data_IF_121300767735
#
_entry.id   IF_121300767735
#
_cell.length_a   1.000
_cell.length_b   1.000
_cell.length_c   1.000
_cell.angle_alpha   90.00
_cell.angle_beta   90.00
_cell.angle_gamma   90.00
#
_symmetry.space_group_name_H-M   'P 1'
#
loop_
_entity.id
_entity.type
_entity.pdbx_description
1 polymer ?
#
# COMPACT_ATOMS: atom_id res chain seq x y z
N UNK A 1 26.35 0.90 -15.61
CA UNK A 1 24.92 1.81 -16.30
C UNK A 1 24.54 3.22 -16.08
N UNK A 2 24.50 4.27 -16.85
CA UNK A 2 23.91 5.21 -16.30
C UNK A 2 22.85 5.63 -16.37
N UNK A 3 21.79 6.03 -15.79
CA UNK A 3 20.28 6.59 -16.63
C UNK A 3 20.18 7.54 -17.85
N UNK A 4 19.60 6.63 -18.49
CA UNK A 4 19.37 7.85 -20.38
C UNK A 4 19.11 9.12 -19.40
N UNK A 5 17.57 9.27 -18.87
CA UNK A 5 17.02 10.30 -18.75
C UNK A 5 17.55 11.04 -16.99
N UNK A 6 17.87 12.42 -17.44
CA UNK A 6 18.19 13.41 -16.78
C UNK A 6 17.24 14.68 -16.09
N UNK A 7 16.95 14.93 -15.54
CA UNK A 7 17.09 14.09 -14.30
C UNK A 7 17.10 12.56 -14.10
N UNK A 8 17.74 11.46 -13.49
CA UNK A 8 17.08 10.23 -13.50
C UNK A 8 15.83 10.22 -12.91
N UNK A 9 15.26 9.18 -12.97
CA UNK A 9 13.34 8.80 -12.47
C UNK A 9 13.68 9.14 -11.11
N UNK A 10 12.71 9.12 -10.19
CA UNK A 10 12.71 9.47 -8.69
C UNK A 10 12.98 7.56 -8.36
N UNK A 11 13.80 8.12 -7.16
CA UNK A 11 13.87 6.72 -6.89
C UNK A 11 13.34 6.13 -5.36
N UNK A 12 12.82 4.76 -5.10
CA UNK A 12 11.79 4.10 -4.55
C UNK A 12 12.61 2.87 -3.77
N UNK A 13 12.32 2.65 -2.50
CA UNK A 13 13.10 1.24 -2.31
C UNK A 13 11.51 1.01 -1.27
N UNK A 14 11.71 -0.52 -1.80
CA UNK A 14 10.55 -1.40 -1.33
C UNK A 14 11.06 -1.64 0.33
N UNK A 15 9.43 -1.23 1.09
CA UNK A 15 9.97 -1.94 2.80
C UNK A 15 8.94 -2.62 3.09
N UNK A 16 9.56 -3.55 4.35
CA UNK A 16 8.24 -4.62 4.86
C UNK A 16 8.35 -4.33 6.51
N UNK A 17 9.64 -3.23 7.17
CA UNK A 17 9.44 -3.40 8.73
C UNK A 17 10.00 -1.47 8.69
N UNK A 18 9.51 -0.96 9.87
CA UNK A 18 9.59 0.44 10.06
C UNK A 18 11.10 1.06 9.97
N UNK A 19 12.08 0.04 10.14
CA UNK A 19 13.13 0.46 10.00
C UNK A 19 13.59 0.56 8.37
N UNK A 20 13.17 0.14 7.81
CA UNK A 20 13.19 0.55 6.22
C UNK A 20 12.57 1.69 5.83
N UNK A 21 11.38 2.11 6.56
CA UNK A 21 10.77 3.42 6.21
C UNK A 21 11.81 4.23 6.41
N UNK A 22 12.02 4.20 7.77
CA UNK A 22 13.03 5.53 8.63
C UNK A 22 14.20 5.70 7.41
N UNK A 23 15.00 4.42 6.90
CA UNK A 23 15.78 4.27 6.40
C UNK A 23 15.68 5.11 5.02
N UNK A 24 14.55 4.98 4.47
CA UNK A 24 14.07 5.28 2.90
C UNK A 24 14.10 7.24 2.91
N UNK A 25 13.25 7.25 4.14
CA UNK A 25 13.14 8.66 4.43
C UNK A 25 14.82 9.34 4.98
N UNK A 26 15.53 9.10 5.60
CA UNK A 26 16.78 9.44 5.56
C UNK A 26 17.75 9.75 4.77
N UNK A 27 17.02 8.55 3.33
CA UNK A 27 17.85 8.60 1.96
C UNK A 27 17.21 9.29 1.07
N UNK A 28 16.17 10.44 1.60
CA UNK A 28 15.61 10.75 0.78
C UNK A 28 15.10 10.15 -0.54
N UNK A 29 14.47 9.24 -0.86
CA UNK A 29 14.06 7.84 -1.71
C UNK A 29 12.57 7.81 -0.77
N UNK A 30 11.59 7.16 -1.85
CA UNK A 30 10.33 7.05 -2.10
C UNK A 30 10.36 5.81 -0.89
N UNK A 31 9.30 5.36 -0.29
CA UNK A 31 9.29 4.42 0.25
C UNK A 31 7.71 3.58 -0.09
N UNK A 32 8.22 2.33 -0.61
CA UNK A 32 7.10 1.61 -0.73
C UNK A 32 6.78 0.54 0.17
N UNK A 33 5.96 0.78 0.62
CA UNK A 33 5.11 0.05 2.29
C UNK A 33 4.65 -1.17 1.23
N UNK A 34 5.49 -2.27 1.43
CA UNK A 34 4.92 -3.64 0.70
C UNK A 34 4.23 -4.88 2.03
N UNK A 35 3.49 -3.91 2.97
CA UNK A 35 2.63 -4.56 4.27
C UNK A 35 1.07 -4.21 3.59
N UNK A 36 -0.01 -5.37 3.83
CA UNK A 36 -1.07 -4.52 3.99
C UNK A 36 -1.44 -4.43 5.43
N UNK A 37 -1.49 -3.21 5.47
CA UNK A 37 -1.80 -2.02 6.70
C UNK A 37 -3.15 -1.43 6.93
N UNK A 38 -3.60 -1.43 7.84
CA UNK A 38 -4.84 -0.98 8.13
C UNK A 38 -4.27 0.88 8.24
N UNK A 39 -5.24 1.42 7.69
CA UNK A 39 -4.74 2.75 7.58
C UNK A 39 -4.23 3.84 9.02
N UNK A 40 -4.57 3.28 10.17
CA UNK A 40 -4.28 3.53 11.20
C UNK A 40 -2.40 3.19 11.46
N UNK A 41 -2.45 1.91 10.88
CA UNK A 41 -0.83 1.52 10.95
C UNK A 41 0.09 2.21 9.85
N UNK A 42 -0.81 2.69 8.38
CA UNK A 42 -0.29 3.67 7.76
C UNK A 42 0.08 4.87 8.47
N UNK A 43 -0.59 5.40 9.24
CA UNK A 43 -0.11 6.88 9.98
C UNK A 43 1.14 6.84 10.62
N UNK A 44 1.37 5.98 11.29
CA UNK A 44 2.66 5.44 12.02
C UNK A 44 3.62 5.56 11.40
N UNK A 45 3.62 4.87 10.26
CA UNK A 45 4.54 4.48 9.24
C UNK A 45 4.66 6.11 8.01
N UNK A 46 3.95 6.92 7.91
CA UNK A 46 4.01 8.33 7.34
C UNK A 46 4.82 9.01 8.38
N UNK A 47 4.05 8.81 9.85
CA UNK A 47 4.99 9.45 10.36
C UNK A 47 6.63 9.29 10.89
N UNK A 48 6.92 8.08 10.72
CA UNK A 48 8.18 7.80 10.91
C UNK A 48 8.87 8.28 9.70
N UNK A 49 8.76 8.31 8.39
CA UNK A 49 8.65 8.37 7.21
C UNK A 49 9.18 9.86 6.95
N UNK A 50 8.07 10.88 7.69
CA UNK A 50 8.58 11.94 7.39
C UNK A 50 9.49 13.01 8.45
N UNK A 51 9.11 12.45 9.47
CA UNK A 51 10.14 12.63 10.94
C UNK A 51 11.50 12.31 10.87
N UNK A 52 11.46 11.00 10.10
CA UNK A 52 13.45 10.42 9.60
C UNK A 52 13.98 11.69 8.47
N UNK A 53 13.15 11.20 7.54
CA UNK A 53 12.99 12.79 6.24
C UNK A 53 13.66 14.20 6.79
N UNK A 54 13.03 14.66 7.61
CA UNK A 54 13.16 16.11 7.92
C UNK A 54 13.79 16.32 9.33
N UNK A 55 14.19 15.37 10.17
CA UNK A 55 15.14 15.14 11.26
C UNK A 55 17.07 15.25 10.39
N UNK A 56 16.73 14.44 9.15
CA UNK A 56 18.47 14.53 9.00
C UNK A 56 18.16 13.43 7.41
N UNK A 57 18.25 14.31 6.17
CA UNK A 57 18.76 13.96 5.50
C UNK A 57 19.85 13.39 5.02
N UNK A 58 20.51 12.32 4.35
CA UNK A 58 21.59 11.93 4.56
C UNK A 58 21.55 11.18 2.95
N UNK A 59 21.31 11.67 1.73
CA UNK A 59 21.66 10.84 0.37
C UNK A 59 22.39 10.09 0.10
N UNK A 60 22.65 8.76 -0.25
CA UNK A 60 23.81 8.07 -1.10
C UNK A 60 24.79 8.57 -1.78
N UNK A 61 24.00 9.27 -2.41
CA UNK A 61 24.87 10.05 -3.55
C UNK A 61 24.01 11.76 -4.30
N UNK A 62 24.04 12.02 -5.22
CA UNK A 62 23.73 13.46 -5.86
C UNK A 62 22.08 12.98 -6.46
N UNK A 63 21.40 12.32 -5.95
CA UNK A 63 20.43 12.50 -6.53
C UNK A 63 19.02 13.53 -6.17
N UNK A 64 18.06 13.34 -7.07
CA UNK A 64 17.31 14.52 -6.34
C UNK A 64 15.67 13.43 -5.97
N UNK A 65 15.87 13.64 -4.73
CA UNK A 65 14.93 13.29 -3.70
C UNK A 65 13.96 13.32 -4.16
N UNK A 66 12.90 12.14 -3.17
CA UNK A 66 11.63 11.44 -3.70
C UNK A 66 10.73 11.40 -2.14
N UNK A 67 10.30 12.97 -1.65
CA UNK A 67 9.62 12.56 -0.47
C UNK A 67 8.49 12.11 -0.84
N UNK A 68 8.23 10.64 -0.58
CA UNK A 68 6.11 9.99 -1.08
C UNK A 68 6.75 8.63 -0.45
N UNK A 69 5.42 8.39 0.07
CA UNK A 69 5.20 7.25 0.86
C UNK A 69 3.96 6.34 0.13
N UNK A 70 4.45 5.30 -0.36
CA UNK A 70 3.50 4.53 -0.70
C UNK A 70 3.07 3.26 -0.18
N UNK A 71 1.42 2.85 0.07
CA UNK A 71 1.18 1.39 0.85
C UNK A 71 0.57 0.50 -0.28
N UNK A 72 0.56 -0.89 -0.31
CA UNK A 72 0.10 -1.71 -0.82
C UNK A 72 -1.21 -1.63 0.08
N UNK A 73 -2.04 -2.17 -0.90
CA UNK A 73 -4.22 -2.84 -0.89
C UNK A 73 -4.24 -4.06 -1.54
N UNK A 74 -4.85 -4.50 -1.13
CA UNK A 74 -5.96 -5.42 -2.31
C UNK A 74 -7.02 -4.98 -3.25
N UNK A 75 -7.45 -5.10 -4.13
CA UNK A 75 -8.23 -4.33 -4.70
C UNK A 75 -9.11 -4.97 -5.78
N UNK A 76 -10.50 -4.67 -5.58
CA UNK A 76 -11.72 -5.23 -6.26
C UNK A 76 -13.09 -4.31 -6.09
N UNK A 77 -13.14 -3.77 -7.16
CA UNK A 77 -14.50 -3.04 -7.17
C UNK A 77 -15.91 -3.22 -8.08
N UNK A 78 -16.79 -3.29 -7.78
CA UNK A 78 -17.72 -3.91 -8.33
C UNK A 78 -19.26 -2.95 -8.04
N UNK A 79 -20.32 -2.75 -8.71
CA UNK A 79 -21.48 -2.18 -8.27
C UNK A 79 -22.01 -2.38 -7.07
N UNK A 80 -21.83 -3.73 -6.49
CA UNK A 80 -22.09 -3.95 -4.84
C UNK A 80 -21.03 -4.86 -3.91
N UNK A 81 -21.05 -4.79 -3.03
CA UNK A 81 -19.96 -5.04 -1.84
C UNK A 81 -20.15 -6.75 -1.85
N UNK A 82 -20.96 -7.07 -2.19
CA UNK A 82 -21.35 -8.87 -1.81
C UNK A 82 -20.45 -9.00 -3.88
N UNK A 83 -20.42 -8.13 -4.91
CA UNK A 83 -20.22 -8.99 -6.16
C UNK A 83 -18.69 -8.51 -6.02
N UNK A 84 -18.57 -7.16 -5.73
CA UNK A 84 -16.84 -7.18 -5.37
C UNK A 84 -16.17 -8.37 -4.40
N UNK A 85 -16.76 -8.88 -3.03
CA UNK A 85 -16.24 -10.26 -2.77
C UNK A 85 -15.89 -11.39 -3.12
N UNK A 86 -17.82 -11.48 -4.07
CA UNK A 86 -17.07 -12.84 -4.78
C UNK A 86 -16.13 -12.25 -6.27
N UNK A 87 -16.10 -11.45 -6.90
CA UNK A 87 -15.19 -11.42 -8.21
C UNK A 87 -13.72 -11.32 -7.29
N UNK A 88 -13.81 -11.08 -5.53
CA UNK A 88 -12.14 -10.65 -5.48
C UNK A 88 -11.90 -11.93 -4.87
N UNK A 89 -12.08 -13.23 -5.54
CA UNK A 89 -11.59 -14.34 -5.30
C UNK A 89 -10.21 -14.97 -5.30
N UNK A 90 -9.34 -14.79 -4.45
CA UNK A 90 -7.61 -15.18 -4.47
C UNK A 90 -6.94 -13.76 -4.51
N UNK A 91 -7.94 -12.84 -3.96
CA UNK A 91 -7.16 -11.15 -4.14
C UNK A 91 -6.20 -11.32 -2.77
N UNK A 92 -6.42 -12.16 -1.70
CA UNK A 92 -5.63 -12.03 -0.41
C UNK A 92 -5.03 -13.70 -0.35
N UNK A 93 -4.39 -14.20 -1.39
CA UNK A 93 -3.45 -15.17 -1.90
C UNK A 93 -2.27 -14.50 -1.90
N UNK A 94 -1.63 -13.59 -2.20
CA UNK A 94 -0.60 -13.04 -2.12
C UNK A 94 0.45 -12.88 -1.13
N UNK A 95 -0.63 -12.17 0.14
CA UNK A 95 -0.65 -11.98 1.44
C UNK A 95 -0.53 -13.03 1.96
N UNK A 96 -1.34 -14.05 2.02
CA UNK A 96 -1.48 -15.71 2.49
C UNK A 96 0.05 -16.24 1.90
N UNK A 97 0.20 -16.24 0.99
CA UNK A 97 1.80 -16.99 0.54
C UNK A 97 2.77 -16.44 1.18
N UNK A 98 3.20 -15.27 1.29
CA UNK A 98 4.13 -14.43 1.81
C UNK A 98 4.22 -14.79 3.22
N UNK A 99 3.01 -14.79 4.24
CA UNK A 99 2.73 -15.56 5.37
C UNK A 99 3.37 -17.08 5.58
N UNK A 100 3.00 -17.96 4.55
CA UNK A 100 3.32 -19.12 4.82
C UNK A 100 4.23 -19.27 4.56
N UNK A 101 5.42 -18.47 3.40
CA UNK A 101 7.01 -18.78 3.58
C UNK A 101 7.56 -18.30 4.43
N UNK A 102 7.28 -17.86 5.31
CA UNK A 102 7.93 -16.98 6.44
C UNK A 102 7.71 -17.95 7.71
N UNK A 103 6.19 -18.44 7.86
CA UNK A 103 6.75 -19.60 8.40
C UNK A 103 6.42 -20.95 8.59
N UNK A 104 6.88 -21.39 6.85
CA UNK A 104 7.05 -22.71 6.78
C UNK A 104 8.53 -22.66 5.85
N UNK A 105 9.28 -21.84 5.63
CA UNK A 105 10.12 -21.47 4.60
C UNK A 105 9.97 -22.27 3.07
N UNK A 106 10.76 -22.19 2.66
CA UNK A 106 10.55 -22.88 0.89
C UNK A 106 10.17 -23.75 1.11
N UNK A 107 9.38 -23.90 -0.07
CA UNK A 107 8.55 -25.48 -0.31
C UNK A 107 9.32 -25.79 -1.71
N UNK A 108 9.47 -27.23 -1.44
CA UNK A 108 9.87 -28.20 -2.60
C UNK A 108 8.96 -28.51 -3.57
N UNK A 109 9.05 -27.25 -4.88
CA UNK A 109 8.14 -27.50 -6.23
C UNK A 109 7.81 -28.92 -6.06
N UNK A 110 6.34 -28.72 -6.15
CA UNK A 110 5.01 -29.91 -6.44
C UNK A 110 4.98 -30.92 -5.39
N UNK A 111 5.34 -30.64 -4.39
CA UNK A 111 4.71 -30.98 -3.17
C UNK A 111 3.75 -30.57 -2.21
N UNK A 112 3.75 -29.35 -2.14
CA UNK A 112 2.93 -28.39 -1.83
C UNK A 112 1.65 -27.63 -2.69
N UNK A 113 0.53 -27.96 -2.73
CA UNK A 113 -0.70 -27.01 -3.22
C UNK A 113 -0.82 -25.55 -2.78
N UNK A 114 0.00 -25.10 -2.74
CA UNK A 114 -0.26 -23.37 -1.94
C UNK A 114 -1.70 -22.96 -2.10
N UNK A 115 -2.21 -23.64 -3.14
CA UNK A 115 -3.73 -23.07 -3.60
C UNK A 115 -4.73 -23.83 -2.76
N UNK A 116 -4.55 -24.91 -2.11
CA UNK A 116 -5.36 -25.95 -1.54
C UNK A 116 -4.94 -25.14 0.05
N UNK A 117 -3.91 -25.17 0.27
CA UNK A 117 -3.45 -24.24 1.48
C UNK A 117 -4.02 -23.19 1.65
N UNK A 118 -4.07 -22.01 0.93
CA UNK A 118 -4.73 -20.73 0.76
C UNK A 118 -6.06 -20.80 0.98
N UNK A 119 -7.06 -21.97 0.44
CA UNK A 119 -8.15 -22.17 0.45
C UNK A 119 -8.88 -22.76 1.86
N UNK A 120 -8.19 -23.19 2.42
CA UNK A 120 -8.09 -23.85 4.06
C UNK A 120 -7.97 -22.23 5.02
N UNK A 121 -6.64 -21.37 4.66
CA UNK A 121 -6.46 -20.48 4.69
C UNK A 121 -7.77 -19.31 5.50
N UNK A 122 -8.31 -19.02 3.84
CA UNK A 122 -9.16 -18.56 3.53
C UNK A 122 -10.45 -18.34 4.26
N UNK A 123 -10.61 -19.87 4.59
CA UNK A 123 -12.31 -20.17 5.12
C UNK A 123 -11.84 -19.50 6.91
N UNK A 124 -10.69 -19.52 7.67
CA UNK A 124 -10.15 -19.24 8.95
C UNK A 124 -10.88 -17.69 9.03
N UNK A 125 -10.99 -17.29 10.09
CA UNK A 125 -11.27 -16.22 11.08
C UNK A 125 -10.31 -14.75 10.55
N UNK A 126 -9.09 -15.72 10.17
CA UNK A 126 -7.47 -14.47 9.74
C UNK A 126 -7.84 -14.19 8.30
N UNK A 127 -8.09 -15.39 7.67
CA UNK A 127 -8.56 -15.10 5.87
C UNK A 127 -10.04 -14.15 6.08
N UNK A 128 -10.79 -14.49 6.61
CA UNK A 128 -11.74 -13.60 6.55
C UNK A 128 -11.66 -11.71 7.09
N UNK A 129 -11.03 -11.74 8.18
CA UNK A 129 -9.94 -10.48 8.46
C UNK A 129 -9.09 -9.71 7.17
N UNK A 130 -8.23 -11.04 6.54
CA UNK A 130 -7.64 -10.06 5.54
C UNK A 130 -8.37 -9.84 4.11
N UNK A 131 -9.56 -10.70 3.67
CA UNK A 131 -10.66 -9.95 2.85
C UNK A 131 -11.51 -8.99 2.93
N UNK A 132 -11.91 -8.67 4.54
CA UNK A 132 -12.45 -7.06 4.76
C UNK A 132 -11.60 -5.84 5.07
N UNK A 133 -10.36 -6.23 4.92
CA UNK A 133 -8.77 -5.12 5.44
C UNK A 133 -9.23 -4.58 3.83
N UNK A 134 -9.23 -5.20 2.81
CA UNK A 134 -8.73 -4.39 1.31
C UNK A 134 -9.52 -3.21 0.75
N UNK A 135 -9.45 -2.75 -0.27
CA UNK A 135 -10.14 -1.79 -0.75
C UNK A 135 -10.73 -2.63 -1.92
N UNK A 136 -11.67 -3.68 -1.19
CA UNK A 136 -12.53 -4.89 -1.64
C UNK A 136 -13.91 -4.80 -1.87
N UNK A 137 -15.26 -3.93 -2.58
CA UNK A 137 -15.90 -3.82 -2.06
C UNK A 137 -16.80 -2.27 -3.20
N UNK A 138 -17.62 -2.08 -3.50
CA UNK A 138 -18.53 -0.91 -4.14
C UNK A 138 -17.44 0.15 -4.12
N UNK A 139 -18.07 1.18 -5.04
CA UNK A 139 -17.63 2.79 -5.15
C UNK A 139 -17.34 3.65 -3.76
N UNK A 140 -18.72 3.60 -2.93
CA UNK A 140 -18.64 4.06 -1.81
C UNK A 140 -17.95 3.19 -0.56
N UNK A 141 -17.55 2.11 -0.69
CA UNK A 141 -17.10 1.17 0.25
C UNK A 141 -15.87 1.52 0.00
N UNK A 142 -15.24 1.38 -0.94
CA UNK A 142 -13.93 2.10 -1.15
C UNK A 142 -13.32 3.69 -1.13
N UNK A 143 -14.41 4.59 -1.21
CA UNK A 143 -14.15 5.91 -1.25
C UNK A 143 -13.69 5.71 0.51
N UNK A 144 -14.76 4.91 1.19
CA UNK A 144 -14.83 5.39 2.84
C UNK A 144 -13.51 4.84 3.12
N UNK A 145 -12.59 3.41 2.78
CA UNK A 145 -11.76 3.14 3.24
C UNK A 145 -10.55 4.09 2.91
N UNK A 146 -10.53 4.39 1.56
CA UNK A 146 -9.72 5.69 1.10
C UNK A 146 -9.49 6.62 1.93
N UNK A 147 -10.64 7.56 1.67
CA UNK A 147 -10.74 8.41 3.09
C UNK A 147 -9.85 8.08 4.22
N UNK A 148 -9.72 7.21 5.18
CA UNK A 148 -9.02 6.52 6.01
C UNK A 148 -7.45 6.81 5.94
N UNK A 149 -7.20 6.50 4.48
CA UNK A 149 -5.54 6.42 4.14
C UNK A 149 -5.50 7.78 4.04
N UNK A 150 -6.21 8.55 3.24
CA UNK A 150 -5.74 9.90 3.07
C UNK A 150 -5.65 11.01 4.38
N UNK A 151 -6.43 10.51 5.55
CA UNK A 151 -6.36 10.92 6.56
C UNK A 151 -5.23 10.71 7.34
N UNK A 152 -4.46 9.43 7.05
CA UNK A 152 -2.85 9.21 7.30
C UNK A 152 -1.86 9.66 6.97
N UNK A 153 -2.28 10.74 5.96
CA UNK A 153 -1.34 11.28 5.56
C UNK A 153 -0.43 10.19 4.36
N UNK A 154 -0.95 9.03 3.89
CA UNK A 154 -0.13 8.22 3.02
C UNK A 154 -0.39 9.29 1.43
N UNK A 155 0.91 9.47 0.75
CA UNK A 155 0.39 9.86 -0.71
C UNK A 155 0.56 8.92 -1.52
N UNK A 156 0.14 8.16 -1.84
CA UNK A 156 -0.24 6.55 -2.74
C UNK A 156 -0.54 5.51 -2.13
N UNK A 157 -1.47 4.79 -2.99
CA UNK A 157 -2.01 3.82 -2.67
C UNK A 157 -1.78 2.84 -4.09
N UNK A 158 -1.22 1.82 -3.55
CA UNK A 158 -0.82 0.54 -4.30
C UNK A 158 -1.68 -0.30 -4.53
N UNK A 159 -2.65 -0.29 -5.77
CA UNK A 159 -4.06 -1.49 -6.16
C UNK A 159 -3.36 -2.58 -6.62
N UNK A 160 -3.53 -4.28 -5.62
CA UNK A 160 -2.88 -5.24 -6.03
C UNK A 160 -3.90 -5.51 -6.94
N UNK A 161 -4.14 -5.96 -7.60
CA UNK A 161 -5.14 -6.24 -9.07
C UNK A 161 -4.61 -7.57 -9.06
N UNK A 162 -3.74 -8.49 -9.35
CA UNK A 162 -3.36 -9.53 -10.08
C UNK A 162 -2.75 -10.22 -8.80
N UNK A 163 -3.76 -10.82 -7.83
CA UNK A 163 -3.13 -11.97 -6.95
C UNK A 163 -4.01 -13.06 -6.83
N UNK A 164 -3.76 -14.19 -7.04
CA UNK A 164 -4.79 -15.88 -7.03
C UNK A 164 -4.82 -15.78 -8.37
N UNK A 165 -6.91 -16.51 -8.52
CA UNK A 165 -7.44 -16.73 -9.68
C UNK A 165 -8.17 -15.64 -9.90
N UNK A 166 -7.61 -13.87 -9.78
CA UNK A 166 -8.58 -12.95 -10.28
C UNK A 166 -8.62 -12.93 -11.66
N UNK A 167 -10.26 -12.65 -12.64
CA UNK A 167 -10.56 -12.41 -13.90
C UNK A 167 -9.85 -11.14 -14.62
N UNK A 168 -9.24 -11.52 -15.22
CA UNK A 168 -8.63 -9.97 -16.33
C UNK A 168 -9.86 -9.16 -16.45
N UNK A 169 -11.06 -9.88 -16.98
CA UNK A 169 -12.35 -8.71 -17.31
C UNK A 169 -12.65 -8.47 -15.59
N UNK A 170 -12.30 -8.98 -14.76
CA UNK A 170 -13.37 -8.03 -13.30
C UNK A 170 -12.17 -7.38 -12.89
N UNK A 171 -10.90 -7.61 -13.16
CA UNK A 171 -9.69 -6.59 -13.27
C UNK A 171 -10.14 -5.67 -13.87
N UNK A 172 -10.25 -5.65 -15.20
CA UNK A 172 -10.29 -4.15 -16.14
C UNK A 172 -11.49 -3.07 -15.70
N UNK A 173 -12.79 -4.19 -15.72
CA UNK A 173 -14.42 -3.52 -14.79
C UNK A 173 -14.04 -2.82 -13.67
N UNK A 174 -13.22 -3.78 -12.43
CA UNK A 174 -13.12 -2.81 -11.67
C UNK A 174 -12.25 -1.89 -11.90
N UNK A 175 -11.52 -1.25 -12.48
CA UNK A 175 -10.58 -0.20 -12.80
C UNK A 175 -11.35 0.64 -13.62
N UNK A 176 -12.26 0.81 -14.38
CA UNK A 176 -12.97 1.56 -14.96
C UNK A 176 -13.99 1.89 -14.31
N UNK A 177 -14.59 1.29 -12.96
CA UNK A 177 -15.55 1.80 -12.35
C UNK A 177 -14.92 2.92 -11.30
N UNK A 178 -13.78 2.26 -10.90
CA UNK A 178 -12.88 3.15 -9.99
C UNK A 178 -12.61 4.02 -10.17
N UNK A 179 -12.33 4.12 -11.72
CA UNK A 179 -11.75 5.64 -12.36
C UNK A 179 -12.58 6.58 -12.77
N UNK A 180 -13.66 6.14 -12.57
CA UNK A 180 -15.00 7.30 -13.16
C UNK A 180 -15.68 7.27 -11.54
N UNK A 181 -15.59 6.37 -10.66
CA UNK A 181 -16.83 6.72 -9.15
C UNK A 181 -16.01 7.20 -8.23
N UNK A 182 -14.74 6.94 -8.13
CA UNK A 182 -13.61 7.24 -7.07
C UNK A 182 -12.55 7.53 -7.17
N UNK A 183 -11.68 8.02 -7.99
CA UNK A 183 -10.72 8.62 -8.54
C UNK A 183 -10.94 10.42 -8.79
N UNK A 184 -11.51 10.69 -9.26
CA UNK A 184 -11.71 11.92 -9.23
C UNK A 184 -12.16 12.70 -7.89
N UNK A 185 -12.51 12.21 -6.78
CA UNK A 185 -12.60 12.73 -6.04
C UNK A 185 -11.60 12.72 -4.86
N UNK A 186 -10.76 11.98 -4.81
CA UNK A 186 -9.02 12.36 -4.87
C UNK A 186 -8.58 13.15 -5.13
N UNK A 187 -8.56 13.19 -6.31
CA UNK A 187 -7.60 14.06 -7.56
C UNK A 187 -8.17 15.17 -6.91
N UNK A 188 -9.51 15.75 -6.70
CA UNK A 188 -9.67 17.21 -6.62
C UNK A 188 -9.15 17.54 -4.83
N UNK A 189 -8.59 16.40 -3.79
CA UNK A 189 -8.22 16.75 -2.54
C UNK A 189 -6.54 16.88 -2.74
N UNK A 190 -5.84 16.59 -3.29
CA UNK A 190 -4.69 16.26 -3.68
C UNK A 190 -4.00 17.98 -3.55
N UNK A 191 -4.47 19.01 -3.95
CA UNK A 191 -4.14 20.19 -3.36
C UNK A 191 -3.80 20.39 -1.97
N UNK A 192 -4.57 20.04 -1.21
CA UNK A 192 -4.95 19.98 0.24
C UNK A 192 -3.75 19.07 0.78
N UNK A 193 -3.87 18.15 0.13
CA UNK A 193 -2.42 16.89 0.28
C UNK A 193 -1.12 17.21 0.22
N UNK A 194 -1.09 18.02 -0.66
CA UNK A 194 0.34 18.56 -0.86
C UNK A 194 0.82 19.71 -0.47
N UNK A 195 -0.01 20.69 0.19
CA UNK A 195 0.06 21.78 0.73
C UNK A 195 0.25 21.47 2.34
N UNK A 196 -0.19 20.28 3.37
CA UNK A 196 -0.43 19.03 3.95
C UNK A 196 1.34 19.13 4.07
N UNK A 197 1.89 18.12 3.22
CA UNK A 197 3.23 17.71 2.97
C UNK A 197 4.41 18.70 3.28
N UNK A 198 4.06 19.87 1.99
CA UNK A 198 4.61 20.59 2.10
C UNK A 198 5.20 21.51 3.37
N UNK A 199 4.19 21.80 4.50
CA UNK A 199 4.04 22.00 5.41
C UNK A 199 5.29 21.12 6.77
N UNK A 200 5.14 19.90 6.26
CA UNK A 200 5.61 18.74 6.77
C UNK A 200 6.98 18.93 6.70
N UNK A 201 6.92 18.95 5.35
CA UNK A 201 8.06 19.24 4.78
C UNK A 201 9.66 20.51 4.99
N UNK A 202 8.74 21.42 5.52
CA UNK A 202 9.61 22.74 5.62
C UNK A 202 9.85 23.08 7.41
N UNK A 203 8.80 21.77 7.87
CA UNK A 203 8.85 21.89 9.77
C UNK A 203 7.94 23.02 10.15
N UNK A 204 6.76 23.45 9.48
CA UNK A 204 5.68 24.06 9.75
C UNK A 204 5.06 23.09 10.70
N UNK A 205 4.94 21.99 10.27
CA UNK A 205 4.17 20.80 10.98
C UNK A 205 4.84 20.09 11.37
N UNK A 206 5.14 19.72 12.66
CA UNK A 206 5.42 18.64 13.39
C UNK A 206 4.73 17.64 13.39
N UNK A 207 5.12 16.48 13.18
CA UNK A 207 4.54 15.01 13.20
C UNK A 207 4.90 14.26 14.75
N UNK A 208 4.16 13.89 15.55
CA UNK A 208 3.88 13.06 16.42
C UNK A 208 4.69 11.43 16.34
N UNK A 209 5.56 11.26 17.33
CA UNK A 209 5.94 9.93 17.08
C UNK A 209 5.18 9.00 17.99
N UNK A 210 4.70 8.12 16.92
CA UNK A 210 3.82 7.02 17.31
C UNK A 210 4.68 6.03 17.45
N UNK A 211 4.11 5.49 19.00
CA UNK A 211 5.17 4.11 19.72
C UNK A 211 4.30 3.24 18.31
N UNK A 212 4.73 2.66 17.95
CA UNK A 212 4.43 0.82 17.11
C UNK A 212 5.16 0.08 18.34
N UNK A 213 5.55 0.18 19.58
CA UNK A 213 5.66 -1.39 20.12
C UNK A 213 4.38 -1.96 20.71
N UNK A 214 4.31 -3.08 20.26
CA UNK A 214 3.00 -4.13 20.58
C UNK A 214 2.59 -4.63 21.84
#
# INVERSE_FOLDING_TARGET
PKPRQRPHPPLWVACSQLETIEMAGRRGLGALGFQFVSADAAQAWVHAYYNAYTKRLDPLGPYATNPNIAVVSQFMCADTDEEAQARADGSTFFQFALRFYNEHGPVVPGTTSLWDEYLGWKASAAGRKAQSGGLIGSPATIRERLHRFAESGVDQVILLNQAGRNRHEHICEALALFAEHVMPEFHAMDPEHQAWKQAVLSGKVELAEIDTEP
#
